data_IF_893514454769
#
_entry.id   IF_893514454769
#
_cell.length_a   1.000
_cell.length_b   1.000
_cell.length_c   1.000
_cell.angle_alpha   90.00
_cell.angle_beta   90.00
_cell.angle_gamma   90.00
#
_symmetry.space_group_name_H-M   'P 1'
#
loop_
_entity.id
_entity.type
_entity.pdbx_description
1 polymer ?
#
# COMPACT_ATOMS: atom_id res chain seq x y z
N UNK A 1 7.39 4.00 16.96
CA UNK A 1 7.17 2.92 18.26
C UNK A 1 6.74 1.36 17.08
N UNK A 2 6.83 0.29 18.13
CA UNK A 2 5.78 -0.63 17.25
C UNK A 2 4.39 -0.78 17.22
N UNK A 3 3.62 0.44 17.84
CA UNK A 3 2.38 0.46 17.26
C UNK A 3 1.87 1.28 16.21
N UNK A 4 3.00 1.95 16.04
CA UNK A 4 2.88 3.08 14.38
C UNK A 4 3.12 2.06 13.22
N UNK A 5 3.81 0.89 13.83
CA UNK A 5 3.87 -0.25 12.50
C UNK A 5 2.96 -1.10 12.07
N UNK A 6 1.99 -1.74 13.09
CA UNK A 6 0.71 -1.96 13.54
C UNK A 6 -0.20 -1.79 12.68
N UNK A 7 -0.43 -0.76 12.74
CA UNK A 7 -1.52 -0.04 12.45
C UNK A 7 -0.90 0.86 10.86
N UNK A 8 -0.35 0.61 10.18
CA UNK A 8 0.51 0.62 8.62
C UNK A 8 -0.21 -0.37 8.04
N UNK A 9 0.38 -1.74 8.63
CA UNK A 9 0.14 -3.56 8.55
C UNK A 9 -1.76 -3.01 8.53
N UNK A 10 -2.28 -2.90 9.22
CA UNK A 10 -3.52 -3.41 9.31
C UNK A 10 -4.13 -2.37 8.20
N UNK A 11 -4.08 -1.04 7.87
CA UNK A 11 -4.08 -0.32 6.72
C UNK A 11 -3.96 -0.87 4.85
N UNK A 12 -2.88 -1.61 5.25
CA UNK A 12 -2.69 -2.40 3.94
C UNK A 12 -3.60 -3.52 3.58
N UNK A 13 -3.23 -4.02 4.83
CA UNK A 13 -4.91 -5.39 4.49
C UNK A 13 -5.78 -4.99 4.23
N UNK A 14 -6.52 -4.35 5.29
CA UNK A 14 -8.14 -3.72 4.88
C UNK A 14 -7.97 -3.04 3.81
N UNK A 15 -7.01 -2.34 3.31
CA UNK A 15 -7.26 -1.68 1.33
C UNK A 15 -6.96 -2.85 1.03
N UNK A 16 -6.39 -3.87 0.72
CA UNK A 16 -6.12 -4.82 -0.15
C UNK A 16 -7.50 -5.30 -0.71
N UNK A 17 -8.57 -5.44 1.13
CA UNK A 17 -9.88 -6.57 0.95
C UNK A 17 -10.64 -5.33 0.03
N UNK A 18 -10.33 -3.97 0.15
CA UNK A 18 -11.79 -3.05 -0.93
C UNK A 18 -11.24 -3.13 -2.02
N UNK A 19 -9.87 -3.37 -2.38
CA UNK A 19 -9.34 -3.47 -3.72
C UNK A 19 -10.11 -5.40 -4.41
N UNK A 20 -10.13 -6.20 -3.71
CA UNK A 20 -10.43 -7.53 -3.70
C UNK A 20 -11.99 -7.32 -4.17
N UNK A 21 -12.65 -6.14 -3.56
CA UNK A 21 -14.41 -6.05 -3.33
C UNK A 21 -14.20 -5.22 -4.62
N UNK A 22 -13.24 -4.62 -5.39
CA UNK A 22 -13.60 -3.55 -6.63
C UNK A 22 -14.00 -2.40 -5.87
N UNK A 23 -13.67 -1.85 -5.09
CA UNK A 23 -13.69 -0.80 -4.03
C UNK A 23 -11.88 -0.20 -4.17
N UNK A 24 -11.96 0.41 -5.99
CA UNK A 24 -10.65 1.25 -5.79
C UNK A 24 -10.37 2.22 -5.00
N UNK A 25 -11.59 3.56 -4.79
CA UNK A 25 -10.90 4.99 -4.02
C UNK A 25 -10.93 4.44 -2.59
N UNK A 26 -11.69 3.77 -2.14
CA UNK A 26 -11.19 3.48 -0.55
C UNK A 26 -10.06 2.45 -0.37
N UNK A 27 -9.58 1.80 -1.31
CA UNK A 27 -8.06 0.73 -1.26
C UNK A 27 -7.71 1.61 -1.52
N UNK A 28 -7.08 3.03 -2.63
CA UNK A 28 -6.08 4.24 -2.61
C UNK A 28 -5.92 4.79 -1.00
N UNK A 29 -7.22 5.11 -0.88
CA UNK A 29 -7.32 5.93 0.56
C UNK A 29 -7.00 5.78 1.83
N UNK A 30 -6.80 3.85 1.77
CA UNK A 30 -6.19 2.98 2.71
C UNK A 30 -4.67 2.67 2.65
N UNK A 31 -4.22 2.61 1.48
CA UNK A 31 -2.79 2.50 0.81
C UNK A 31 -2.09 3.65 0.97
N UNK A 32 -2.81 4.96 0.83
CA UNK A 32 -1.68 6.11 0.77
C UNK A 32 -1.43 6.12 2.25
N UNK A 33 -2.57 6.18 3.56
CA UNK A 33 -2.36 6.39 4.78
C UNK A 33 -1.10 5.22 5.52
N UNK A 34 -1.37 3.68 4.62
CA UNK A 34 -0.54 2.96 4.89
C UNK A 34 1.10 3.37 4.59
N UNK A 35 1.19 3.97 3.46
CA UNK A 35 2.41 4.31 3.20
C UNK A 35 3.21 5.45 3.91
N UNK A 36 2.15 6.56 4.25
CA UNK A 36 2.37 7.55 5.73
C UNK A 36 3.03 7.19 6.70
N UNK A 37 2.50 5.94 7.07
CA UNK A 37 2.55 5.38 8.20
C UNK A 37 4.37 4.78 7.68
N UNK A 38 3.82 3.94 7.11
CA UNK A 38 5.69 2.76 6.89
C UNK A 38 6.79 3.53 6.28
N UNK A 39 6.52 4.22 5.79
CA UNK A 39 7.47 5.07 5.39
C UNK A 39 8.09 6.21 6.68
N UNK A 40 8.20 5.88 7.95
CA UNK A 40 8.90 6.19 9.15
C UNK A 40 9.01 5.16 9.76
N UNK A 41 9.11 4.10 9.39
CA UNK A 41 9.86 2.72 10.01
C UNK A 41 10.53 1.73 9.01
N UNK A 42 11.71 1.48 9.91
CA UNK A 42 12.79 0.52 8.91
C UNK A 42 12.16 -0.63 9.43
N UNK A 43 11.21 -1.27 8.64
CA UNK A 43 10.85 -2.85 8.45
C UNK A 43 10.35 -3.57 7.27
N UNK A 44 11.01 -4.59 6.84
CA UNK A 44 11.10 -5.22 5.67
C UNK A 44 9.80 -5.82 5.86
N UNK A 45 8.99 -6.55 6.62
CA UNK A 45 7.82 -7.16 7.10
C UNK A 45 6.75 -6.03 6.71
N UNK A 46 7.01 -5.01 6.82
CA UNK A 46 6.26 -3.74 6.86
C UNK A 46 5.70 -3.85 5.24
N UNK A 47 6.80 -4.07 4.63
CA UNK A 47 6.71 -3.36 3.12
C UNK A 47 6.40 -4.77 2.36
N UNK A 48 6.17 -5.99 2.84
CA UNK A 48 5.30 -7.17 2.12
C UNK A 48 4.18 -7.13 2.47
N UNK A 49 3.12 -6.35 3.17
CA UNK A 49 1.91 -6.05 2.78
C UNK A 49 1.89 -5.02 1.80
N UNK A 50 2.32 -3.68 1.51
CA UNK A 50 2.37 -2.79 0.54
C UNK A 50 2.59 -4.10 -0.43
N UNK A 51 3.60 -4.73 -1.15
CA UNK A 51 3.80 -5.15 -2.02
C UNK A 51 2.50 -6.04 -2.12
N UNK A 52 1.80 -6.84 -1.40
CA UNK A 52 0.57 -7.40 -1.64
C UNK A 52 -0.65 -6.67 -2.01
N UNK A 53 -0.37 -5.34 -1.41
CA UNK A 53 -1.38 -4.27 -2.27
C UNK A 53 -1.26 -4.15 -3.34
N UNK A 54 -0.07 -3.88 -3.51
CA UNK A 54 0.46 -3.30 -5.29
C UNK A 54 0.09 -4.25 -6.35
N UNK A 55 0.38 -5.52 -5.60
CA UNK A 55 -0.25 -6.74 -6.75
C UNK A 55 -1.79 -6.45 -7.09
N UNK A 56 -2.67 -6.58 -5.63
CA UNK A 56 -4.32 -6.62 -5.74
C UNK A 56 -4.69 -5.16 -6.48
N UNK A 57 -3.48 -4.11 -6.97
CA UNK A 57 -3.84 -3.17 -7.59
C UNK A 57 -3.86 -3.59 -9.38
N UNK A 58 -3.06 -4.43 -9.82
CA UNK A 58 -3.17 -5.19 -10.96
C UNK A 58 -3.98 -4.77 -11.96
N UNK A 59 -5.18 -4.96 -11.56
CA UNK A 59 -6.69 -4.27 -12.40
C UNK A 59 -6.98 -3.53 -12.92
N UNK A 60 -5.78 -2.25 -12.26
CA UNK A 60 -6.02 -0.99 -11.99
C UNK A 60 -5.45 -0.19 -12.81
N UNK A 61 -4.12 -0.97 -13.50
CA UNK A 61 -2.75 -0.31 -13.79
C UNK A 61 -2.69 0.73 -14.35
N UNK A 62 -3.60 0.68 -15.34
CA UNK A 62 -3.78 2.38 -16.00
C UNK A 62 -4.53 3.09 -15.68
N UNK A 63 -4.77 2.69 -14.47
CA UNK A 63 -5.72 4.58 -13.85
C UNK A 63 -4.33 5.72 -13.09
N UNK A 64 -4.32 6.64 -14.00
CA UNK A 64 -3.32 7.58 -12.77
C UNK A 64 -2.95 7.15 -11.74
N UNK A 65 -4.24 7.23 -10.73
CA UNK A 65 -3.99 7.81 -9.32
C UNK A 65 -3.16 6.46 -9.10
N UNK A 66 -3.36 4.53 -9.46
CA UNK A 66 -2.62 4.01 -9.17
C UNK A 66 -1.09 3.77 -9.36
N UNK A 67 -1.01 4.71 -10.91
CA UNK A 67 0.42 4.55 -11.42
C UNK A 67 1.06 5.52 -10.46
N UNK A 68 0.44 6.59 -9.93
CA UNK A 68 1.24 7.57 -9.27
C UNK A 68 1.26 6.91 -7.50
N UNK A 69 0.12 6.16 -6.88
CA UNK A 69 0.80 5.16 -5.99
C UNK A 69 1.60 4.61 -6.05
N UNK A 70 1.68 3.58 -7.09
CA UNK A 70 2.88 2.48 -7.20
C UNK A 70 4.20 3.26 -7.33
N UNK A 71 4.37 4.63 -7.92
CA UNK A 71 5.43 5.19 -7.85
C UNK A 71 5.66 5.70 -6.64
N UNK A 72 4.55 6.12 -5.70
CA UNK A 72 5.18 6.73 -4.47
C UNK A 72 5.91 5.58 -4.04
N UNK A 73 5.05 3.99 -3.69
CA UNK A 73 5.32 3.07 -2.43
C UNK A 73 7.17 2.57 -2.74
N UNK A 74 6.88 2.87 -4.72
CA UNK A 74 8.79 2.95 -5.00
C UNK A 74 9.93 3.79 -4.57
N UNK A 75 9.46 5.14 -4.41
CA UNK A 75 10.01 5.85 -3.81
C UNK A 75 10.35 6.10 -2.38
N UNK A 76 9.17 6.33 -1.90
CA UNK A 76 9.24 6.45 -0.20
C UNK A 76 9.87 4.98 0.66
N UNK A 77 9.23 3.73 0.04
CA UNK A 77 9.16 2.35 0.62
C UNK A 77 10.36 1.55 0.22
N UNK A 78 11.16 2.16 -1.01
CA UNK A 78 11.89 0.96 -1.80
C UNK A 78 11.39 -0.19 -2.57
N UNK A 79 9.86 -0.49 -2.47
CA UNK A 79 9.34 -1.27 -2.82
C UNK A 79 9.58 -1.62 -4.72
N UNK A 80 10.84 -2.62 -4.99
CA UNK A 80 10.34 -3.14 -6.55
C UNK A 80 9.11 -3.62 -6.39
N UNK A 81 8.38 -3.70 -7.77
CA UNK A 81 7.64 -4.24 -8.13
C UNK A 81 8.28 -5.70 -8.70
N UNK A 82 8.05 -6.82 -8.37
CA UNK A 82 7.73 -8.42 -8.71
C UNK A 82 7.46 -8.46 -9.98
#
# INVERSE_FOLDING_TARGET
GVFTRSVGMRLAIVGTAHLQARRLDQGLELGHRSVDILARVQSNRAKDYVREFNTALAPWRREPAVRAFIHRTRTELGIALG
#
